data_IF_207797840782
#
_entry.id   IF_207797840782
#
_cell.length_a   1.000
_cell.length_b   1.000
_cell.length_c   1.000
_cell.angle_alpha   90.00
_cell.angle_beta   90.00
_cell.angle_gamma   90.00
#
_symmetry.space_group_name_H-M   'P 1'
#
loop_
_entity.id
_entity.type
_entity.pdbx_description
1 polymer ?
#
# COMPACT_ATOMS: atom_id res chain seq x y z
N UNK A 1 -17.29 -27.13 34.16
CA UNK A 1 -17.26 -27.65 35.49
C UNK A 1 -18.60 -27.32 35.94
N UNK A 2 -18.64 -28.12 36.60
CA UNK A 2 -19.97 -27.93 37.53
C UNK A 2 -19.71 -26.59 38.92
N UNK A 3 -20.43 -25.61 39.30
CA UNK A 3 -19.50 -24.66 40.68
C UNK A 3 -20.23 -25.67 41.64
N UNK A 4 -19.36 -26.03 42.65
CA UNK A 4 -19.33 -26.33 44.18
C UNK A 4 -19.46 -28.00 44.17
N UNK A 5 -18.86 -28.56 43.36
CA UNK A 5 -18.55 -30.07 43.60
C UNK A 5 -18.01 -30.39 44.13
N UNK A 6 -17.63 -30.99 46.07
CA UNK A 6 -17.27 -31.08 46.56
C UNK A 6 -16.38 -32.82 46.61
N UNK A 7 -16.91 -33.29 45.65
CA UNK A 7 -15.89 -34.49 45.02
C UNK A 7 -15.12 -34.63 43.72
N UNK A 8 -15.42 -33.46 43.44
CA UNK A 8 -14.12 -33.56 42.22
C UNK A 8 -12.79 -32.81 42.79
N UNK A 9 -12.15 -34.16 42.98
CA UNK A 9 -10.67 -33.86 43.86
C UNK A 9 -9.95 -34.09 42.07
N UNK A 10 -10.15 -34.26 41.24
CA UNK A 10 -9.39 -34.61 39.62
C UNK A 10 -9.53 -33.90 38.52
N UNK A 11 -10.10 -32.21 38.59
CA UNK A 11 -10.66 -31.17 38.07
C UNK A 11 -11.32 -31.84 36.75
N UNK A 12 -9.92 -31.80 35.54
CA UNK A 12 -11.38 -32.88 34.42
C UNK A 12 -11.23 -34.08 34.59
N UNK A 13 -10.79 -35.20 35.26
CA UNK A 13 -10.87 -36.60 35.71
C UNK A 13 -9.62 -36.88 34.98
N UNK A 14 -9.63 -38.43 34.99
CA UNK A 14 -8.18 -38.77 34.27
C UNK A 14 -8.07 -39.35 32.78
N UNK A 15 -7.27 -38.72 32.58
CA UNK A 15 -6.46 -38.89 31.28
C UNK A 15 -6.89 -39.70 30.41
N UNK A 16 -7.64 -40.14 29.69
CA UNK A 16 -8.05 -41.14 28.26
C UNK A 16 -7.36 -40.71 27.34
N UNK A 17 -6.37 -41.35 27.16
CA UNK A 17 -4.97 -41.35 26.20
C UNK A 17 -6.17 -41.94 24.86
N UNK A 18 -6.57 -42.59 25.11
CA UNK A 18 -7.67 -43.08 23.94
C UNK A 18 -8.60 -42.50 23.43
N UNK A 19 -9.69 -42.24 24.45
CA UNK A 19 -10.42 -41.41 24.16
C UNK A 19 -9.98 -40.04 23.58
N UNK A 20 -8.85 -39.30 23.81
CA UNK A 20 -8.22 -38.54 23.39
C UNK A 20 -7.71 -38.60 22.06
N UNK A 21 -6.92 -39.49 21.73
CA UNK A 21 -6.67 -39.74 20.11
C UNK A 21 -7.76 -39.77 19.42
N UNK A 22 -9.08 -40.57 19.80
CA UNK A 22 -10.05 -41.06 18.66
C UNK A 22 -10.37 -39.45 18.55
N UNK A 23 -10.68 -38.66 19.71
CA UNK A 23 -11.01 -37.09 19.37
C UNK A 23 -10.04 -36.59 18.73
N UNK A 24 -9.05 -36.21 18.70
CA UNK A 24 -8.18 -35.72 17.86
C UNK A 24 -8.39 -36.15 16.50
N UNK A 25 -8.57 -37.58 16.11
CA UNK A 25 -8.65 -38.32 14.87
C UNK A 25 -9.92 -38.02 14.28
N UNK A 26 -10.94 -37.45 14.73
CA UNK A 26 -12.49 -37.45 14.96
C UNK A 26 -12.43 -36.24 14.24
N UNK A 27 -11.75 -34.73 15.15
CA UNK A 27 -11.73 -33.69 14.70
C UNK A 27 -10.95 -33.18 13.10
N UNK A 28 -9.80 -33.91 13.55
CA UNK A 28 -8.85 -33.95 12.02
C UNK A 28 -9.40 -34.53 10.76
N UNK A 29 -10.88 -35.24 10.83
CA UNK A 29 -11.01 -35.88 9.59
C UNK A 29 -11.69 -35.05 8.27
N UNK A 30 -12.39 -33.73 9.45
CA UNK A 30 -13.09 -32.59 8.57
C UNK A 30 -12.27 -31.67 7.77
N UNK A 31 -11.35 -31.63 8.14
CA UNK A 31 -10.31 -30.63 7.09
C UNK A 31 -8.88 -30.94 6.51
N UNK A 32 -9.05 -30.78 5.67
CA UNK A 32 -7.60 -30.69 4.71
C UNK A 32 -6.58 -31.11 5.55
N UNK A 33 -5.64 -31.88 5.55
CA UNK A 33 -4.20 -31.56 6.68
C UNK A 33 -3.30 -30.68 6.64
N UNK A 34 -3.05 -30.31 5.71
CA UNK A 34 -2.69 -28.56 4.83
C UNK A 34 -2.99 -27.55 5.65
N UNK A 35 -4.40 -27.73 5.73
CA UNK A 35 -5.14 -25.99 6.10
C UNK A 35 -5.09 -26.47 7.55
N UNK A 36 -5.23 -27.54 8.03
CA UNK A 36 -4.85 -27.74 9.86
C UNK A 36 -3.29 -27.04 10.37
N UNK A 37 -2.67 -27.58 9.52
CA UNK A 37 -1.40 -27.35 9.75
C UNK A 37 -0.75 -26.12 9.40
N UNK A 38 -1.72 -25.00 8.30
CA UNK A 38 -1.15 -23.95 8.21
C UNK A 38 -2.01 -23.05 9.53
N UNK A 39 -3.48 -23.30 9.68
CA UNK A 39 -4.13 -22.92 10.86
C UNK A 39 -3.02 -22.73 12.14
N UNK A 40 -2.83 -24.08 12.59
CA UNK A 40 -2.05 -24.14 14.07
C UNK A 40 -0.66 -23.49 13.51
N UNK A 41 0.43 -22.93 12.45
CA UNK A 41 1.33 -22.64 12.10
C UNK A 41 1.48 -21.36 12.57
N UNK A 42 -0.06 -20.45 11.61
CA UNK A 42 -0.40 -18.92 11.41
C UNK A 42 -0.86 -18.85 13.42
N UNK A 43 -1.69 -19.60 14.09
CA UNK A 43 -2.06 -19.51 15.95
C UNK A 43 -0.62 -19.57 16.25
N UNK A 44 0.58 -20.41 16.32
CA UNK A 44 1.64 -20.54 16.29
C UNK A 44 2.33 -18.88 16.23
N UNK A 45 2.78 -18.69 14.98
CA UNK A 45 3.38 -17.45 14.98
C UNK A 45 2.59 -15.69 15.45
N UNK A 46 1.03 -16.02 15.55
CA UNK A 46 0.55 -15.03 16.66
C UNK A 46 0.84 -15.00 17.69
N UNK A 47 1.19 -16.33 18.83
CA UNK A 47 1.25 -16.61 20.09
C UNK A 47 2.50 -16.15 20.47
N UNK A 48 3.43 -16.51 19.58
CA UNK A 48 4.98 -16.56 19.89
C UNK A 48 6.05 -15.63 19.33
N UNK A 49 5.57 -14.64 18.45
CA UNK A 49 5.74 -13.35 18.80
C UNK A 49 6.89 -13.03 17.86
N UNK A 50 7.81 -13.29 17.04
CA UNK A 50 8.57 -12.93 15.84
C UNK A 50 8.37 -12.25 14.53
N UNK A 51 7.13 -12.66 14.46
CA UNK A 51 6.60 -12.95 12.96
C UNK A 51 4.74 -13.26 13.22
N UNK A 52 4.44 -11.68 13.86
CA UNK A 52 3.03 -11.71 14.45
C UNK A 52 2.02 -11.39 12.67
N UNK A 53 1.54 -12.17 12.24
CA UNK A 53 0.84 -11.80 11.23
C UNK A 53 -0.42 -10.24 10.63
N UNK A 54 -0.40 -10.09 12.36
CA UNK A 54 -1.31 -9.54 12.50
C UNK A 54 -1.11 -7.91 12.73
N UNK A 55 0.93 -8.07 12.68
CA UNK A 55 1.43 -6.75 12.47
C UNK A 55 1.32 -6.34 10.93
N UNK A 56 1.48 -6.81 10.09
CA UNK A 56 1.35 -7.17 8.66
C UNK A 56 -0.12 -7.16 7.85
N UNK A 57 -0.96 -7.40 8.40
CA UNK A 57 -2.33 -7.73 7.69
C UNK A 57 -3.25 -7.18 8.25
N UNK A 58 -3.33 -6.84 9.62
CA UNK A 58 -4.41 -6.03 10.47
C UNK A 58 -4.83 -4.72 10.84
N UNK A 59 -4.00 -3.95 9.82
CA UNK A 59 -3.82 -2.19 9.90
C UNK A 59 -2.79 -1.29 11.00
N UNK A 60 -1.89 -2.71 11.52
CA UNK A 60 -0.89 -1.50 12.29
C UNK A 60 0.59 -0.76 11.56
N UNK A 61 1.26 -0.80 12.16
CA UNK A 61 2.59 0.48 11.95
C UNK A 61 2.76 -0.19 10.38
N UNK A 62 2.56 -1.43 9.38
CA UNK A 62 2.68 -1.86 8.05
C UNK A 62 0.91 -1.95 7.42
N UNK A 63 0.42 -0.85 7.22
CA UNK A 63 -0.76 -1.34 6.37
C UNK A 63 -0.46 -1.95 5.11
N UNK A 64 0.28 -3.07 5.05
CA UNK A 64 0.86 -3.71 3.92
C UNK A 64 -0.24 -3.99 2.65
N UNK A 65 -1.27 -4.33 2.83
CA UNK A 65 -2.74 -4.74 2.24
C UNK A 65 -3.01 -3.65 1.61
N UNK A 66 -3.53 -2.47 2.06
CA UNK A 66 -3.76 -1.17 1.11
C UNK A 66 -2.75 -0.70 0.43
N UNK A 67 -1.41 -0.84 0.75
CA UNK A 67 0.04 -0.14 0.06
C UNK A 67 0.26 -1.27 -0.90
N UNK A 68 -0.07 -2.32 -1.21
CA UNK A 68 0.14 -3.57 -1.98
C UNK A 68 -0.90 -3.12 -3.14
N UNK A 69 -2.41 -2.45 -2.88
CA UNK A 69 -3.29 -2.63 -3.09
C UNK A 69 -3.01 -1.65 -4.54
N UNK A 70 -2.39 0.07 -3.83
CA UNK A 70 -2.14 1.12 -3.83
C UNK A 70 -0.61 1.04 -5.65
N UNK A 71 0.14 -0.16 -5.29
CA UNK A 71 1.18 -0.60 -6.30
C UNK A 71 0.64 -1.41 -7.25
N UNK A 72 -0.30 -2.02 -7.25
CA UNK A 72 -1.08 -2.98 -8.31
C UNK A 72 -1.61 -1.56 -8.82
N UNK A 73 -3.14 -0.66 -8.30
CA UNK A 73 -3.20 0.32 -9.17
C UNK A 73 -3.15 1.05 -9.91
N UNK A 74 -1.52 1.58 -9.27
CA UNK A 74 -0.71 2.51 -10.09
C UNK A 74 -0.14 1.17 -11.48
N UNK A 75 0.69 0.42 -11.42
CA UNK A 75 0.58 -0.73 -12.21
C UNK A 75 -0.52 -0.85 -13.18
N UNK A 76 -1.89 -0.95 -12.86
CA UNK A 76 -3.33 -1.28 -13.47
C UNK A 76 -3.69 0.33 -14.53
N UNK A 77 -3.08 1.33 -13.83
CA UNK A 77 -3.28 2.72 -14.33
C UNK A 77 -2.66 2.91 -15.61
N UNK A 78 -1.01 2.43 -15.40
CA UNK A 78 -0.01 2.05 -16.16
C UNK A 78 -0.16 1.36 -17.13
N UNK A 79 -0.83 0.45 -17.37
CA UNK A 79 -1.39 -0.74 -18.49
C UNK A 79 -2.31 0.13 -18.98
N UNK A 80 -3.38 0.41 -18.66
CA UNK A 80 -4.58 0.79 -19.09
C UNK A 80 -4.06 2.02 -19.91
N UNK A 81 -2.88 2.80 -19.54
CA UNK A 81 -2.21 3.95 -19.85
C UNK A 81 -1.66 3.68 -21.22
N UNK A 82 -1.16 2.46 -21.48
CA UNK A 82 0.06 1.73 -22.27
C UNK A 82 -0.85 1.58 -23.36
N UNK A 83 -2.31 0.26 -23.14
CA UNK A 83 -3.07 0.22 -24.05
C UNK A 83 -4.09 1.15 -25.05
N UNK A 84 -4.27 1.93 -24.08
CA UNK A 84 -5.20 3.10 -24.76
C UNK A 84 -4.90 4.40 -25.55
N UNK A 85 -3.57 5.16 -24.61
CA UNK A 85 -3.10 6.00 -25.94
C UNK A 85 -1.68 5.99 -26.28
N UNK A 86 -0.71 5.04 -25.70
CA UNK A 86 0.65 4.91 -26.48
C UNK A 86 0.99 3.49 -26.91
N UNK A 87 0.56 2.38 -27.73
CA UNK A 87 0.89 0.75 -27.92
C UNK A 87 2.26 0.67 -28.13
N UNK A 88 2.66 1.52 -28.38
CA UNK A 88 3.72 1.59 -29.72
C UNK A 88 5.20 2.67 -29.11
N UNK A 89 4.47 3.74 -28.36
CA UNK A 89 5.67 4.45 -27.85
C UNK A 89 6.07 4.65 -26.18
N UNK A 90 4.95 3.33 -25.30
CA UNK A 90 4.91 3.53 -24.24
C UNK A 90 7.02 2.90 -23.63
N UNK A 91 7.33 2.64 -22.97
CA UNK A 91 8.50 2.20 -22.48
C UNK A 91 8.73 1.94 -20.78
N UNK A 92 8.71 1.00 -20.60
CA UNK A 92 8.81 0.28 -19.12
C UNK A 92 10.19 0.74 -19.01
N UNK A 93 10.58 1.73 -18.30
CA UNK A 93 11.78 1.95 -17.99
C UNK A 93 12.14 1.88 -16.44
N UNK A 94 13.22 1.86 -15.72
CA UNK A 94 13.69 1.70 -14.37
C UNK A 94 13.05 3.38 -13.59
N UNK A 95 12.90 4.36 -14.38
CA UNK A 95 12.48 6.12 -13.82
C UNK A 95 11.13 5.74 -13.62
N UNK A 96 10.20 4.79 -14.77
CA UNK A 96 8.99 4.76 -14.40
C UNK A 96 8.64 4.23 -13.42
N UNK A 97 9.35 3.27 -13.06
CA UNK A 97 8.95 2.28 -11.45
C UNK A 97 8.99 2.60 -10.63
N UNK A 98 10.55 3.76 -10.86
CA UNK A 98 10.82 4.37 -9.47
C UNK A 98 10.29 5.40 -8.91
N UNK A 99 9.20 6.17 -9.77
CA UNK A 99 8.55 6.89 -10.20
C UNK A 99 6.85 6.64 -9.00
N UNK A 100 6.73 5.25 -10.27
CA UNK A 100 5.16 4.84 -9.71
C UNK A 100 5.27 3.98 -8.06
N UNK A 101 6.59 3.64 -7.63
CA UNK A 101 6.72 2.90 -6.29
C UNK A 101 6.79 4.02 -5.45
N UNK A 102 7.37 5.30 -5.84
CA UNK A 102 7.11 6.37 -4.80
C UNK A 102 6.13 7.43 -4.58
N UNK A 103 5.32 7.05 -5.70
CA UNK A 103 4.16 7.72 -5.78
C UNK A 103 2.90 7.13 -5.37
N UNK A 104 2.70 6.00 -5.07
CA UNK A 104 1.86 4.86 -4.62
C UNK A 104 2.33 4.43 -3.49
N UNK A 105 2.77 3.35 -2.92
CA UNK A 105 3.25 3.11 -1.81
C UNK A 105 4.47 3.45 -0.83
N UNK A 106 5.52 4.16 -1.41
CA UNK A 106 7.05 4.57 -0.68
C UNK A 106 7.34 3.02 -0.59
N UNK A 107 8.61 3.22 -0.36
CA UNK A 107 9.46 2.05 0.58
C UNK A 107 9.02 1.76 1.73
N UNK A 108 7.40 1.56 1.85
CA UNK A 108 6.64 0.93 3.00
C UNK A 108 7.63 0.46 4.52
N UNK A 109 8.57 -0.84 3.81
CA UNK A 109 8.97 -1.35 4.44
C UNK A 109 10.00 -0.87 5.43
N UNK A 110 10.75 0.72 4.73
CA UNK A 110 11.21 1.18 5.58
C UNK A 110 10.83 2.11 7.02
N UNK A 111 9.49 2.11 7.37
CA UNK A 111 8.70 3.32 7.92
C UNK A 111 8.69 2.42 9.45
N UNK A 112 8.68 1.25 9.54
CA UNK A 112 8.61 -0.01 10.79
C UNK A 112 10.15 -0.60 11.13
N UNK A 113 10.74 0.21 10.25
CA UNK A 113 12.30 0.11 10.91
C UNK A 113 12.58 1.13 11.87
N UNK A 114 12.81 0.47 13.65
CA UNK A 114 13.25 1.21 14.39
C UNK A 114 14.35 1.12 14.67
N UNK A 115 15.44 1.86 14.71
CA UNK A 115 17.03 1.49 15.16
C UNK A 115 16.51 2.14 16.56
N UNK A 116 16.89 1.28 17.54
CA UNK A 116 17.10 1.64 18.96
C UNK A 116 18.14 2.87 19.08
N UNK A 117 18.01 3.66 19.12
CA UNK A 117 19.11 4.82 19.51
C UNK A 117 18.78 6.27 18.21
N UNK A 118 18.12 6.15 17.20
CA UNK A 118 17.73 7.07 16.12
C UNK A 118 16.62 6.92 16.27
N UNK A 119 16.29 8.54 15.87
CA UNK A 119 14.93 8.98 15.69
C UNK A 119 14.55 8.23 14.35
N UNK A 120 13.11 8.12 14.47
CA UNK A 120 12.37 7.05 13.78
C UNK A 120 12.05 8.26 12.49
N UNK A 121 11.54 9.11 12.51
CA UNK A 121 11.35 10.37 10.84
C UNK A 121 12.21 9.84 9.77
N UNK A 122 13.40 9.34 9.67
CA UNK A 122 13.91 9.43 8.76
C UNK A 122 13.76 8.27 7.78
N UNK A 123 13.60 6.98 8.60
CA UNK A 123 13.14 5.88 7.83
C UNK A 123 11.77 5.92 7.89
N UNK A 124 10.88 6.26 8.21
CA UNK A 124 9.69 6.88 8.25
C UNK A 124 9.65 7.98 7.17
N UNK A 125 9.95 8.57 6.85
CA UNK A 125 9.56 9.59 5.79
C UNK A 125 10.10 8.70 4.36
N UNK A 126 11.56 7.64 4.43
CA UNK A 126 12.30 7.14 3.56
C UNK A 126 10.98 6.07 2.86
N UNK A 127 10.28 5.78 4.20
CA UNK A 127 9.11 4.88 3.53
C UNK A 127 8.11 5.43 3.14
N UNK A 128 7.36 6.57 3.25
CA UNK A 128 6.21 7.21 3.12
C UNK A 128 6.23 7.25 1.86
N UNK A 129 5.03 7.09 1.45
CA UNK A 129 4.41 7.10 -0.23
C UNK A 129 4.79 9.00 -0.50
N UNK A 130 4.66 9.77 -1.47
CA UNK A 130 5.05 10.97 -2.08
C UNK A 130 3.43 12.01 -1.19
N UNK A 131 2.50 11.40 -1.35
CA UNK A 131 1.02 12.48 -0.64
C UNK A 131 0.99 11.88 0.91
N UNK A 132 1.46 10.94 1.28
CA UNK A 132 1.68 10.65 2.87
C UNK A 132 3.19 11.42 3.51
N UNK A 133 4.01 11.62 2.88
CA UNK A 133 5.45 12.92 3.24
C UNK A 133 4.76 13.30 4.90
N UNK A 134 4.06 14.29 4.12
CA UNK A 134 3.07 15.27 5.18
C UNK A 134 2.90 14.73 6.50
N UNK A 135 2.47 13.28 6.52
CA UNK A 135 1.89 12.68 8.03
C UNK A 135 3.03 12.39 8.65
N UNK A 136 4.04 11.86 8.02
CA UNK A 136 5.69 11.67 8.56
C UNK A 136 6.31 13.09 9.45
N UNK A 137 5.79 13.90 8.55
CA UNK A 137 6.19 15.45 9.66
C UNK A 137 5.05 16.12 10.50
N UNK A 138 3.90 15.83 10.32
CA UNK A 138 3.04 15.85 10.84
C UNK A 138 3.03 15.47 12.08
N UNK A 139 3.02 14.07 12.23
CA UNK A 139 2.80 13.08 13.10
C UNK A 139 1.38 12.92 13.75
N UNK A 140 1.02 12.97 12.27
CA UNK A 140 -0.70 12.90 12.34
C UNK A 140 -1.06 11.83 11.25
N UNK A 141 -2.42 10.97 11.69
CA UNK A 141 -3.03 9.87 10.87
C UNK A 141 -3.32 10.52 9.37
N UNK A 142 -3.86 11.68 9.46
CA UNK A 142 -4.76 12.33 8.65
C UNK A 142 -3.54 13.15 7.44
N UNK A 143 -3.95 12.79 6.01
CA UNK A 143 -3.06 13.64 4.56
C UNK A 143 -2.97 14.79 4.92
N UNK A 144 -1.49 15.40 4.99
CA UNK A 144 -1.68 16.66 4.38
C UNK A 144 -1.98 16.94 2.96
N UNK A 145 -2.97 18.26 3.00
CA UNK A 145 -3.61 18.42 1.65
C UNK A 145 -2.94 19.20 0.60
N UNK A 146 -1.67 19.78 0.95
CA UNK A 146 -0.22 20.08 0.12
C UNK A 146 -0.30 19.19 -0.83
N UNK A 147 0.65 18.08 0.30
CA UNK A 147 0.99 16.71 -0.05
C UNK A 147 0.36 15.75 -1.07
N UNK A 148 -0.88 15.40 -0.60
CA UNK A 148 -1.81 14.86 -0.88
C UNK A 148 -2.83 15.59 -2.01
N UNK A 149 -1.93 16.33 -2.91
CA UNK A 149 -2.56 17.30 -3.85
C UNK A 149 -1.79 17.01 -5.34
N UNK A 150 -2.51 17.35 -6.63
CA UNK A 150 -1.41 17.62 -7.94
C UNK A 150 -0.34 18.69 -8.12
N UNK A 151 0.20 19.06 -7.45
CA UNK A 151 1.46 19.98 -7.12
C UNK A 151 2.21 19.53 -6.98
N UNK A 152 3.01 18.56 -6.31
CA UNK A 152 4.04 18.16 -6.33
C UNK A 152 4.14 17.22 -8.03
N UNK A 153 3.50 16.15 -8.33
CA UNK A 153 3.60 15.46 -9.50
C UNK A 153 3.35 16.65 -10.72
N UNK A 154 2.88 17.97 -10.36
CA UNK A 154 2.95 18.91 -11.34
C UNK A 154 4.48 19.35 -11.54
N UNK A 155 5.05 19.39 -10.46
CA UNK A 155 6.46 20.17 -10.31
C UNK A 155 7.31 19.38 -10.33
N UNK A 156 6.78 17.81 -10.42
CA UNK A 156 8.01 16.56 -11.05
C UNK A 156 7.78 16.89 -13.04
N UNK A 157 6.76 16.85 -13.29
CA UNK A 157 6.66 17.37 -14.68
C UNK A 157 7.16 18.18 -15.34
N UNK A 158 6.88 19.09 -15.09
CA UNK A 158 7.55 20.53 -15.31
C UNK A 158 8.94 20.63 -15.12
N UNK A 159 10.05 20.38 -14.35
CA UNK A 159 10.85 20.07 -13.85
C UNK A 159 11.67 18.83 -14.96
N UNK A 160 10.62 17.38 -14.56
CA UNK A 160 11.43 16.31 -15.46
C UNK A 160 11.31 16.14 -17.04
N UNK A 161 10.77 16.77 -17.46
CA UNK A 161 9.74 16.64 -19.05
C UNK A 161 10.98 16.90 -19.69
N UNK A 162 11.67 17.75 -19.84
CA UNK A 162 13.15 17.91 -20.21
C UNK A 162 13.60 17.32 -20.70
N UNK A 163 14.26 15.89 -19.65
CA UNK A 163 15.00 15.38 -19.74
C UNK A 163 14.66 13.66 -20.34
N UNK A 164 15.46 13.31 -21.10
CA UNK A 164 15.15 12.05 -21.96
C UNK A 164 14.63 11.07 -21.25
N UNK A 165 15.33 10.52 -20.21
CA UNK A 165 15.13 9.30 -19.24
C UNK A 165 14.07 9.88 -18.10
N UNK A 166 14.07 11.38 -17.12
CA UNK A 166 13.68 11.47 -15.95
C UNK A 166 12.26 11.77 -16.23
N UNK A 167 11.91 12.03 -17.46
CA UNK A 167 10.13 12.46 -17.87
C UNK A 167 9.49 10.86 -17.68
N UNK A 168 10.04 9.71 -17.82
CA UNK A 168 8.99 8.59 -17.45
C UNK A 168 8.73 8.53 -15.78
N UNK A 169 9.71 9.10 -15.04
CA UNK A 169 9.92 8.81 -13.75
C UNK A 169 8.37 9.80 -13.36
N UNK A 170 8.74 10.94 -13.93
CA UNK A 170 7.54 11.82 -13.64
C UNK A 170 6.00 11.21 -14.30
N UNK A 171 6.14 10.87 -15.23
CA UNK A 171 5.00 9.85 -15.31
C UNK A 171 4.77 8.60 -14.67
N UNK A 172 5.84 7.82 -14.55
CA UNK A 172 5.52 6.87 -13.03
C UNK A 172 4.32 7.66 -12.19
N UNK A 173 5.55 8.58 -11.43
CA UNK A 173 4.95 9.40 -10.63
C UNK A 173 3.89 9.90 -10.26
N UNK A 174 3.02 10.60 -11.33
CA UNK A 174 1.85 10.50 -11.73
C UNK A 174 0.48 9.63 -11.31
N UNK A 175 1.04 8.15 -12.15
CA UNK A 175 0.38 7.30 -12.04
C UNK A 175 0.39 6.53 -10.41
N UNK A 176 1.64 6.69 -9.97
CA UNK A 176 1.69 6.43 -8.84
C UNK A 176 0.65 7.14 -7.66
N UNK A 177 1.32 8.02 -7.71
CA UNK A 177 -0.06 9.28 -6.51
C UNK A 177 -1.23 9.47 -7.09
N UNK A 178 -1.73 9.47 -8.64
CA UNK A 178 -3.35 8.84 -8.46
C UNK A 178 -3.72 8.12 -7.92
N UNK A 179 -2.93 7.14 -8.35
CA UNK A 179 -3.56 5.52 -7.38
C UNK A 179 -3.58 5.80 -6.05
N UNK A 180 -2.80 5.89 -5.44
CA UNK A 180 -2.95 6.32 -3.87
C UNK A 180 -3.66 7.33 -3.35
N UNK A 181 -4.13 8.37 -4.50
CA UNK A 181 -5.33 9.44 -3.92
C UNK A 181 -6.58 8.97 -4.64
N UNK A 182 -6.69 8.45 -5.77
CA UNK A 182 -8.29 7.52 -5.87
C UNK A 182 -8.46 6.42 -4.61
N UNK A 183 -8.34 5.47 -4.54
CA UNK A 183 -7.61 4.46 -3.33
C UNK A 183 -8.17 5.19 -2.18
N UNK A 184 -7.23 6.10 -2.14
CA UNK A 184 -7.36 6.59 -0.36
C UNK A 184 -8.67 7.75 -0.63
N UNK A 185 -9.18 8.02 -1.93
CA UNK A 185 -10.71 8.45 -1.50
C UNK A 185 -11.69 7.79 -1.75
N UNK A 186 -11.61 6.91 -2.57
CA UNK A 186 -12.90 5.31 -2.27
C UNK A 186 -13.20 4.55 -1.43
N UNK A 187 -11.99 3.69 -1.80
CA UNK A 187 -12.03 2.22 -0.80
C UNK A 187 -11.50 2.63 0.63
N UNK A 188 -10.49 3.12 1.14
CA UNK A 188 -9.82 2.96 2.24
C UNK A 188 -9.52 4.85 2.61
N UNK A 189 -10.83 5.21 3.13
CA UNK A 189 -10.61 6.71 3.19
C UNK A 189 -9.63 6.72 4.65
N UNK A 190 -8.62 7.73 4.10
CA UNK A 190 -7.74 8.51 4.74
C UNK A 190 -7.77 10.14 4.72
N UNK A 191 -8.31 10.46 6.54
CA UNK A 191 -8.71 12.05 6.59
C UNK A 191 -7.98 12.57 6.06
N UNK A 192 -8.25 13.92 5.99
CA UNK A 192 -7.20 15.27 5.38
C UNK A 192 -7.43 16.18 5.90
N UNK A 193 -6.22 16.40 6.60
CA UNK A 193 -5.89 17.65 7.66
C UNK A 193 -6.60 19.04 6.72
N UNK A 194 -7.57 19.89 7.93
CA UNK A 194 -7.56 20.75 7.37
C UNK A 194 -9.60 20.93 7.10
N UNK A 195 -9.74 19.27 6.88
CA UNK A 195 -11.41 18.98 6.30
C UNK A 195 -12.25 18.87 7.45
N UNK A 196 -11.26 18.26 8.56
CA UNK A 196 -12.68 18.87 9.39
C UNK A 196 -13.69 17.29 9.39
N UNK A 197 -14.78 17.14 10.38
CA UNK A 197 -15.53 15.58 10.32
C UNK A 197 -16.19 15.91 8.90
N UNK A 198 -16.13 16.49 7.98
CA UNK A 198 -16.54 16.30 6.68
C UNK A 198 -15.93 15.39 5.60
N UNK A 199 -15.97 13.72 5.63
CA UNK A 199 -15.67 12.92 5.14
C UNK A 199 -15.86 13.20 4.01
N UNK A 200 -16.69 13.54 3.02
CA UNK A 200 -17.41 13.71 1.61
C UNK A 200 -16.24 14.61 1.17
N UNK A 201 -16.17 15.51 1.96
CA UNK A 201 -15.52 16.78 1.27
C UNK A 201 -13.75 16.44 1.07
N UNK A 202 -13.48 15.76 1.90
CA UNK A 202 -12.24 15.17 1.99
C UNK A 202 -11.81 14.11 0.96
N UNK A 203 -13.10 13.27 0.62
CA UNK A 203 -12.99 11.92 0.11
C UNK A 203 -12.96 12.82 -1.67
N UNK A 204 -13.93 13.73 -1.87
CA UNK A 204 -13.96 14.52 -3.05
C UNK A 204 -12.81 15.44 -3.52
N UNK A 205 -11.99 15.93 -2.56
CA UNK A 205 -10.58 16.36 -2.82
C UNK A 205 -9.71 15.42 -3.42
N UNK A 206 -9.48 14.39 -2.56
CA UNK A 206 -8.54 13.61 -3.09
C UNK A 206 -8.86 12.71 -4.72
N UNK A 207 -10.18 12.20 -4.47
CA UNK A 207 -10.68 11.78 -5.86
C UNK A 207 -10.38 12.49 -7.09
N UNK A 208 -10.83 14.07 -7.10
CA UNK A 208 -10.57 15.16 -8.14
C UNK A 208 -8.85 15.26 -7.99
N UNK A 209 -8.01 15.35 -7.09
CA UNK A 209 -6.71 15.75 -7.35
C UNK A 209 -5.84 13.90 -7.80
N UNK A 210 -6.22 12.94 -7.46
CA UNK A 210 -6.19 12.34 -8.15
C UNK A 210 -6.14 11.31 -9.57
N UNK A 211 -7.47 12.08 -10.61
CA UNK A 211 -7.99 12.37 -11.35
C UNK A 211 -7.14 12.98 -11.92
N UNK A 212 -6.84 14.64 -11.51
CA UNK A 212 -6.35 15.34 -12.26
C UNK A 212 -4.90 14.61 -12.41
N UNK A 213 -4.69 13.94 -11.47
CA UNK A 213 -3.29 13.44 -11.24
C UNK A 213 -2.83 12.69 -12.79
N UNK A 214 -3.95 11.99 -12.81
CA UNK A 214 -4.12 11.30 -14.12
C UNK A 214 -3.85 11.86 -15.62
N UNK A 215 -4.89 12.31 -15.64
CA UNK A 215 -4.88 13.74 -16.77
C UNK A 215 -3.40 14.34 -17.04
N UNK A 216 -2.92 14.61 -16.14
CA UNK A 216 -1.17 15.04 -16.37
C UNK A 216 -0.22 14.42 -16.48
N UNK A 217 -0.22 13.35 -15.74
CA UNK A 217 0.04 11.94 -16.44
C UNK A 217 0.03 11.70 -18.08
N UNK A 218 -1.19 11.76 -18.58
CA UNK A 218 -1.46 11.49 -19.64
C UNK A 218 -0.80 12.47 -20.64
N UNK A 219 -1.43 13.78 -20.61
CA UNK A 219 -0.49 14.95 -21.11
C UNK A 219 1.00 14.95 -21.12
N UNK A 220 1.84 14.77 -20.21
CA UNK A 220 2.79 14.30 -20.20
C UNK A 220 3.53 13.14 -21.05
N UNK A 221 2.89 12.16 -21.32
CA UNK A 221 3.38 10.88 -21.70
C UNK A 221 2.89 11.70 -23.38
N UNK A 222 1.65 12.26 -23.90
CA UNK A 222 1.60 13.07 -25.23
C UNK A 222 2.35 13.69 -25.48
N UNK A 223 3.08 14.86 -24.39
CA UNK A 223 4.05 15.65 -25.06
C UNK A 223 5.49 14.71 -25.34
N UNK A 224 5.65 13.67 -24.55
CA UNK A 224 6.92 12.75 -24.90
C UNK A 224 7.27 11.94 -26.03
N UNK A 225 6.02 11.81 -26.58
CA UNK A 225 6.04 10.91 -27.79
C UNK A 225 5.73 12.31 -29.19
N UNK A 226 5.18 12.93 -29.48
CA UNK A 226 5.42 14.07 -29.98
C UNK A 226 6.43 14.59 -30.28
N UNK A 227 7.76 14.82 -28.72
CA UNK A 227 9.07 14.84 -28.53
C UNK A 227 10.07 13.88 -29.50
N UNK A 228 9.24 12.72 -29.35
CA UNK A 228 10.38 11.53 -30.03
C UNK A 228 10.09 11.55 -31.29
N UNK A 229 8.84 11.67 -32.27
CA UNK A 229 8.31 11.39 -33.28
C UNK A 229 9.37 13.06 -34.00
N UNK A 230 9.15 14.26 -33.43
CA UNK A 230 9.80 15.50 -34.21
C UNK A 230 11.24 15.26 -34.55
N UNK A 231 12.05 14.42 -33.62
CA UNK A 231 13.85 14.19 -33.29
C UNK A 231 13.62 12.76 -34.13
N UNK A 232 13.32 12.06 -34.86
CA UNK A 232 13.21 11.24 -35.63
C UNK A 232 12.99 11.81 -37.35
N UNK A 233 12.45 12.86 -37.58
CA UNK A 233 12.13 13.52 -38.95
C UNK A 233 13.48 14.03 -39.38
N UNK A 234 13.98 14.47 -37.84
CA UNK A 234 15.54 15.41 -37.94
C UNK A 234 16.31 15.01 -38.01
N UNK A 235 16.69 13.28 -38.56
CA UNK A 235 17.28 12.54 -38.89
C UNK A 235 17.35 11.56 -39.63
#
# INVERSE_FOLDING_TARGET
AVPNDKQNYFGSGRLDAQAAVTRSSTTDQAENPLMLWLKDFVNYLVTNGYLNPRFWFDGGAFALVPKLIMVLGGYLITLLIRWWMAPKGFRLTMPLWAGMILGSSGLFVLQGLAVVGLPRWPLQMAGSSLPELGTALSQSADLNPIFASVLIPTAAVILLLGHRSLRWGAIGLCAGVASHLLLSGSVFYEGVLWFGSGDVWGRCFLVLNGLLCLWLGCLALKASTSSESSSLNLR
#
